data_IF_953485548460
#
_entry.id   IF_953485548460
#
_cell.length_a   1.000
_cell.length_b   1.000
_cell.length_c   1.000
_cell.angle_alpha   90.00
_cell.angle_beta   90.00
_cell.angle_gamma   90.00
#
_symmetry.space_group_name_H-M   'P 1'
#
loop_
_entity.id
_entity.type
_entity.pdbx_description
1 polymer ?
#
# COMPACT_ATOMS: atom_id res chain seq x y z
N UNK A 1 27.16 13.69 -11.15
CA UNK A 1 27.59 12.36 -11.73
C UNK A 1 29.04 11.60 -11.04
N UNK A 2 28.84 10.33 -11.11
CA UNK A 2 28.34 9.71 -11.79
C UNK A 2 26.70 9.55 -11.20
N UNK A 3 26.08 8.97 -11.49
CA UNK A 3 24.71 8.89 -11.61
C UNK A 3 24.12 7.74 -12.04
N UNK A 4 23.73 6.50 -11.66
CA UNK A 4 23.15 5.28 -11.78
C UNK A 4 23.97 4.38 -11.17
N UNK A 5 23.36 3.22 -10.42
CA UNK A 5 24.08 2.17 -9.98
C UNK A 5 24.95 1.54 -11.21
N UNK A 6 25.42 1.82 -11.05
CA UNK A 6 26.78 1.24 -12.12
C UNK A 6 26.27 -0.49 -11.97
N UNK A 7 25.70 -0.67 -13.14
CA UNK A 7 25.81 -2.01 -13.55
C UNK A 7 27.01 -2.84 -13.51
N UNK A 8 27.14 -3.93 -12.35
CA UNK A 8 28.34 -4.50 -12.38
C UNK A 8 29.28 -4.65 -13.22
N UNK A 9 30.45 -4.42 -13.60
CA UNK A 9 31.58 -4.42 -14.73
C UNK A 9 32.12 -5.77 -14.25
N UNK A 10 32.38 -6.82 -15.94
CA UNK A 10 33.52 -7.37 -15.57
C UNK A 10 34.79 -7.06 -15.92
N UNK A 11 36.02 -7.78 -15.16
CA UNK A 11 37.07 -6.95 -15.22
C UNK A 11 37.44 -6.54 -16.73
N UNK A 12 37.31 -6.93 -17.62
CA UNK A 12 37.56 -6.13 -18.75
C UNK A 12 36.96 -5.19 -19.13
N UNK A 13 35.96 -4.74 -18.65
CA UNK A 13 35.54 -3.65 -18.29
C UNK A 13 34.40 -3.04 -19.09
N UNK A 14 33.53 -4.30 -19.58
CA UNK A 14 32.76 -4.37 -20.33
C UNK A 14 31.47 -4.58 -18.74
N UNK A 15 30.04 -4.37 -19.09
CA UNK A 15 28.71 -4.56 -18.26
C UNK A 15 28.96 -6.10 -18.28
N UNK A 16 28.12 -6.65 -16.65
CA UNK A 16 28.12 -8.09 -16.92
C UNK A 16 26.83 -8.80 -17.17
N UNK A 17 27.06 -9.26 -18.23
CA UNK A 17 25.78 -9.88 -19.23
C UNK A 17 24.31 -10.24 -18.31
N UNK A 18 24.42 -10.58 -16.83
CA UNK A 18 23.79 -11.25 -16.31
C UNK A 18 23.66 -12.45 -16.05
N UNK A 19 24.51 -13.50 -16.41
CA UNK A 19 24.60 -14.81 -16.42
C UNK A 19 25.54 -15.58 -15.51
N UNK A 20 25.45 -16.73 -15.25
CA UNK A 20 27.04 -17.86 -14.48
C UNK A 20 27.52 -16.78 -13.55
N UNK A 21 26.74 -16.30 -12.97
CA UNK A 21 27.05 -15.57 -11.56
C UNK A 21 27.48 -16.25 -10.26
N UNK A 22 26.94 -16.92 -10.03
CA UNK A 22 27.70 -18.46 -8.94
C UNK A 22 29.21 -19.32 -9.56
N UNK A 23 29.17 -19.53 -11.18
CA UNK A 23 30.07 -19.81 -11.30
C UNK A 23 31.38 -18.54 -11.37
N UNK A 24 31.36 -17.38 -11.67
CA UNK A 24 31.98 -16.41 -11.77
C UNK A 24 32.80 -16.07 -10.53
N UNK A 25 31.56 -16.19 -9.40
CA UNK A 25 31.91 -16.03 -8.06
C UNK A 25 33.35 -16.67 -7.44
N UNK A 26 32.66 -18.00 -7.61
CA UNK A 26 33.75 -19.08 -7.22
C UNK A 26 35.23 -19.41 -7.63
N UNK A 27 35.07 -18.88 -9.14
CA UNK A 27 36.29 -18.79 -9.77
C UNK A 27 37.00 -17.17 -9.30
N UNK A 28 36.72 -16.05 -8.76
CA UNK A 28 37.08 -15.10 -7.76
C UNK A 28 37.36 -13.97 -9.15
N UNK A 29 36.13 -14.30 -9.95
CA UNK A 29 35.90 -12.99 -11.39
C UNK A 29 34.38 -12.55 -10.65
N UNK A 30 34.17 -12.40 -9.79
CA UNK A 30 32.59 -11.43 -9.01
C UNK A 30 32.61 -10.23 -9.93
N UNK A 31 31.91 -9.92 -10.98
CA UNK A 31 31.83 -8.35 -10.83
C UNK A 31 31.12 -7.82 -9.73
N UNK A 32 30.49 -8.22 -8.62
CA UNK A 32 30.41 -7.35 -7.24
C UNK A 32 31.64 -7.21 -6.39
N UNK A 33 32.72 -7.83 -6.40
CA UNK A 33 33.65 -7.73 -5.41
C UNK A 33 34.42 -6.38 -5.36
N UNK A 34 33.77 -4.98 -5.62
CA UNK A 34 34.14 -3.63 -5.26
C UNK A 34 32.88 -3.33 -4.37
N UNK A 35 31.43 -3.97 -4.45
CA UNK A 35 30.63 -3.41 -4.09
C UNK A 35 29.79 -4.30 -3.25
N UNK A 36 29.82 -5.65 -3.02
CA UNK A 36 29.46 -6.97 -2.19
C UNK A 36 30.31 -7.97 -2.54
N UNK A 37 30.80 -8.93 -1.31
CA UNK A 37 31.21 -10.52 -1.28
C UNK A 37 29.96 -11.18 -1.50
N UNK A 38 29.85 -11.49 -2.85
CA UNK A 38 28.48 -12.27 -3.06
C UNK A 38 28.91 -14.13 -3.11
N UNK A 39 30.22 -14.40 -2.64
CA UNK A 39 30.67 -15.18 -2.12
C UNK A 39 30.54 -15.39 -0.84
N UNK A 40 30.75 -14.73 -0.01
CA UNK A 40 30.38 -14.44 1.38
C UNK A 40 28.95 -14.80 1.47
N UNK A 41 28.06 -14.06 1.14
CA UNK A 41 26.43 -14.93 0.93
C UNK A 41 26.18 -16.22 0.62
N UNK A 42 26.94 -16.21 -0.14
CA UNK A 42 26.49 -17.90 -0.97
C UNK A 42 26.97 -18.92 0.41
N UNK A 43 28.37 -18.91 0.63
CA UNK A 43 28.84 -19.66 1.72
C UNK A 43 27.86 -19.43 3.03
N UNK A 44 27.22 -18.11 4.00
CA UNK A 44 26.41 -18.59 4.56
C UNK A 44 24.85 -18.93 4.68
N UNK A 45 24.61 -18.70 3.32
CA UNK A 45 23.45 -19.56 2.51
C UNK A 45 23.11 -21.12 3.03
N UNK A 46 24.53 -21.62 2.53
CA UNK A 46 24.67 -23.20 2.07
C UNK A 46 25.22 -23.75 3.66
N UNK A 47 25.97 -23.05 4.85
CA UNK A 47 26.30 -23.41 6.21
C UNK A 47 24.52 -23.38 6.82
N UNK A 48 23.96 -22.44 6.66
CA UNK A 48 22.90 -22.20 7.44
C UNK A 48 21.70 -23.28 6.79
N UNK A 49 21.49 -23.53 5.57
CA UNK A 49 20.75 -24.15 5.36
C UNK A 49 20.87 -25.56 5.09
N UNK A 50 22.52 -25.78 5.32
CA UNK A 50 23.00 -27.37 4.76
C UNK A 50 22.55 -28.02 3.94
N UNK A 51 22.64 -26.95 2.83
CA UNK A 51 22.53 -26.77 1.31
C UNK A 51 23.02 -26.54 0.23
N UNK A 52 23.66 -26.90 -0.71
CA UNK A 52 24.71 -26.70 -1.96
C UNK A 52 23.94 -25.37 -2.92
N UNK A 53 24.31 -24.25 -3.11
CA UNK A 53 23.64 -23.23 -3.98
C UNK A 53 24.26 -24.19 -5.65
N UNK A 54 23.71 -24.59 -6.35
CA UNK A 54 23.93 -25.06 -7.69
C UNK A 54 23.80 -23.94 -8.43
N UNK A 55 23.14 -23.35 -8.58
CA UNK A 55 23.03 -22.21 -9.82
C UNK A 55 22.64 -21.37 -9.59
N UNK A 56 23.29 -19.43 -9.97
CA UNK A 56 22.44 -18.26 -9.90
C UNK A 56 22.41 -18.38 -11.51
N UNK A 57 20.76 -18.42 -11.92
CA UNK A 57 21.10 -18.62 -13.72
C UNK A 57 20.73 -17.39 -14.36
N UNK A 58 20.49 -15.90 -13.51
CA UNK A 58 20.22 -14.82 -14.14
C UNK A 58 19.99 -13.60 -13.33
N UNK A 59 20.76 -13.30 -13.07
CA UNK A 59 21.08 -11.05 -12.62
C UNK A 59 20.34 -10.25 -13.62
N UNK A 60 18.91 -9.91 -13.75
CA UNK A 60 18.80 -8.58 -14.95
C UNK A 60 19.28 -7.16 -14.21
N UNK A 61 19.56 -6.41 -14.98
CA UNK A 61 19.51 -5.13 -14.86
C UNK A 61 18.01 -4.95 -15.60
N UNK A 62 17.28 -3.83 -14.37
CA UNK A 62 16.82 -2.78 -15.43
C UNK A 62 15.37 -2.53 -15.01
N UNK A 63 14.83 -1.08 -15.21
CA UNK A 63 13.51 -0.79 -15.45
C UNK A 63 12.94 -1.32 -16.59
N UNK A 64 13.73 -2.31 -17.57
CA UNK A 64 12.37 -2.63 -18.49
C UNK A 64 11.65 -3.44 -18.05
N UNK A 65 11.90 -4.55 -17.20
CA UNK A 65 11.67 -5.82 -16.12
C UNK A 65 10.51 -5.23 -15.72
N UNK A 66 10.88 -4.22 -15.09
CA UNK A 66 9.70 -3.27 -13.75
C UNK A 66 8.53 -2.49 -14.62
N UNK A 67 8.64 -2.14 -15.83
CA UNK A 67 7.52 -1.73 -16.82
C UNK A 67 6.61 -2.70 -16.84
N UNK A 68 6.88 -3.95 -17.32
CA UNK A 68 6.18 -5.06 -17.72
C UNK A 68 5.70 -5.56 -16.45
N UNK A 69 6.62 -6.12 -15.16
CA UNK A 69 6.29 -6.47 -14.04
C UNK A 69 4.99 -5.74 -13.24
N UNK A 70 5.12 -3.96 -13.48
CA UNK A 70 3.98 -3.55 -13.25
C UNK A 70 2.88 -3.34 -13.72
N UNK A 71 3.23 -3.74 -15.10
CA UNK A 71 1.79 -3.90 -15.87
C UNK A 71 1.10 -5.16 -15.29
N UNK A 72 1.79 -6.14 -15.00
CA UNK A 72 1.23 -7.56 -14.38
C UNK A 72 0.72 -7.50 -13.09
N UNK A 73 1.38 -6.52 -12.24
CA UNK A 73 1.19 -6.12 -11.43
C UNK A 73 -0.69 -5.48 -11.29
N UNK A 74 -0.37 -4.48 -12.07
CA UNK A 74 -1.65 -3.91 -11.98
C UNK A 74 -2.93 -4.50 -12.99
N UNK A 75 -2.48 -5.56 -13.37
CA UNK A 75 -3.59 -6.14 -13.63
C UNK A 75 -4.18 -7.50 -12.84
N UNK A 76 -3.55 -7.81 -12.07
CA UNK A 76 -3.95 -8.59 -11.05
C UNK A 76 -4.71 -7.80 -9.42
N UNK A 77 -3.81 -6.49 -9.77
CA UNK A 77 -4.62 -5.15 -8.53
C UNK A 77 -6.25 -5.25 -8.85
N UNK A 78 -6.41 -5.05 -10.34
CA UNK A 78 -7.86 -4.99 -11.32
C UNK A 78 -8.73 -6.10 -10.98
N UNK A 79 -8.02 -7.32 -11.22
CA UNK A 79 -8.54 -8.27 -10.96
C UNK A 79 -9.09 -8.88 -9.71
N UNK A 80 -8.37 -8.37 -8.43
CA UNK A 80 -8.86 -8.34 -7.23
C UNK A 80 -9.98 -7.66 -6.44
N UNK A 81 -9.84 -6.45 -7.11
CA UNK A 81 -10.20 -5.34 -7.22
C UNK A 81 -11.73 -5.53 -7.53
N UNK A 82 -11.87 -6.27 -8.94
CA UNK A 82 -13.20 -6.92 -9.66
C UNK A 82 -13.40 -7.93 -9.24
N UNK A 83 -12.94 -8.96 -8.55
CA UNK A 83 -13.52 -9.73 -7.59
C UNK A 83 -14.56 -9.69 -6.53
N UNK A 84 -16.23 -10.53 -7.19
CA UNK A 84 -17.52 -9.95 -6.57
C UNK A 84 -16.96 -11.42 -4.64
N UNK A 85 -16.95 -10.00 -3.49
CA UNK A 85 -16.86 -10.93 -2.46
C UNK A 85 -18.04 -11.71 -2.26
N UNK A 86 -18.18 -12.55 -1.60
CA UNK A 86 -19.47 -13.27 -1.31
C UNK A 86 -19.85 -12.63 -0.10
N UNK A 87 -21.50 -12.09 -0.24
CA UNK A 87 -22.11 -11.12 1.18
C UNK A 87 -21.65 -12.19 2.15
N UNK A 88 -22.45 -13.25 2.16
CA UNK A 88 -22.00 -14.04 3.89
C UNK A 88 -20.40 -13.96 3.92
N UNK A 89 -19.45 -14.22 3.09
CA UNK A 89 -18.18 -14.34 3.71
C UNK A 89 -17.87 -12.93 4.00
N UNK A 90 -18.09 -11.47 3.07
CA UNK A 90 -17.97 -10.39 3.83
C UNK A 90 -18.44 -9.97 5.32
N UNK A 91 -19.95 -10.54 5.57
CA UNK A 91 -20.45 -10.05 6.67
C UNK A 91 -19.73 -11.02 7.71
N UNK A 92 -19.30 -12.09 7.59
CA UNK A 92 -18.36 -12.75 8.41
C UNK A 92 -17.21 -12.38 8.93
N UNK A 93 -16.10 -11.67 7.83
CA UNK A 93 -15.00 -11.61 7.98
C UNK A 93 -14.59 -10.63 8.41
N UNK A 94 -15.72 -9.12 7.66
CA UNK A 94 -14.76 -7.80 7.81
C UNK A 94 -14.47 -7.31 8.92
N UNK A 95 -15.04 -7.20 9.87
CA UNK A 95 -14.49 -6.43 11.34
C UNK A 95 -13.65 -7.43 11.73
N UNK A 96 -13.47 -8.60 11.49
CA UNK A 96 -12.05 -9.48 12.11
C UNK A 96 -10.53 -9.07 11.40
N UNK A 97 -11.11 -8.86 10.28
CA UNK A 97 -10.15 -8.32 9.57
C UNK A 97 -9.87 -6.79 9.16
N UNK A 98 -10.46 -5.76 10.05
CA UNK A 98 -10.11 -4.62 9.63
C UNK A 98 -8.57 -4.41 10.60
N UNK A 99 -7.58 -3.48 10.38
CA UNK A 99 -6.74 -3.34 10.71
C UNK A 99 -6.85 -2.58 12.34
N UNK A 100 -6.05 -2.48 13.28
CA UNK A 100 -5.76 -2.29 14.74
C UNK A 100 -6.63 -1.44 15.07
N UNK A 101 -7.06 -1.07 16.56
CA UNK A 101 -8.01 0.44 17.01
C UNK A 101 -9.58 0.04 16.38
N UNK A 102 -9.70 -1.48 15.67
CA UNK A 102 -11.60 -1.72 15.36
C UNK A 102 -12.35 -2.01 16.58
N UNK A 103 -13.67 -1.50 16.16
CA UNK A 103 -14.47 -1.36 16.98
C UNK A 103 -14.90 -2.84 17.19
N UNK A 104 -15.38 -2.94 18.45
CA UNK A 104 -15.74 -4.71 19.47
C UNK A 104 -17.13 -4.99 18.30
N UNK A 105 -18.57 -4.49 17.37
CA UNK A 105 -19.49 -4.61 17.09
C UNK A 105 -19.36 -3.77 16.48
N UNK A 106 -20.17 -3.89 14.88
CA UNK A 106 -20.87 -3.15 13.93
C UNK A 106 -22.02 -2.55 14.33
N UNK A 107 -22.41 -0.94 14.19
CA UNK A 107 -23.73 -0.80 14.75
C UNK A 107 -24.98 -1.14 14.00
N UNK A 108 -24.42 -2.07 12.57
CA UNK A 108 -25.53 -2.00 11.84
C UNK A 108 -25.20 -3.66 10.79
N UNK A 109 -25.73 -4.08 10.69
CA UNK A 109 -25.39 -5.44 9.36
C UNK A 109 -24.95 -4.53 8.89
N UNK A 110 -23.76 -5.69 7.87
CA UNK A 110 -22.56 -5.51 6.81
C UNK A 110 -23.26 -5.71 5.65
N UNK A 111 -23.38 -4.59 4.97
CA UNK A 111 -23.96 -4.83 3.81
C UNK A 111 -22.96 -3.48 3.00
N UNK A 112 -23.10 -3.81 1.63
CA UNK A 112 -22.34 -2.99 0.30
C UNK A 112 -23.46 -1.70 -0.01
N UNK A 113 -23.61 -0.66 1.73
CA UNK A 113 -24.79 0.67 1.47
C UNK A 113 -23.72 1.32 1.96
N UNK A 114 -24.45 2.88 1.41
CA UNK A 114 -23.74 3.91 1.98
C UNK A 114 -23.80 4.17 3.54
N UNK A 115 -24.75 3.84 3.96
CA UNK A 115 -25.03 4.08 5.46
C UNK A 115 -24.43 2.86 6.59
N UNK A 116 -24.23 1.81 5.80
CA UNK A 116 -23.22 1.16 6.41
C UNK A 116 -21.57 1.61 6.30
N UNK A 117 -21.09 2.11 4.85
CA UNK A 117 -20.06 2.56 5.31
C UNK A 117 -19.42 4.17 5.42
N UNK A 118 -20.42 4.62 6.20
CA UNK A 118 -20.99 5.93 7.04
C UNK A 118 -20.49 5.52 8.45
N UNK A 119 -21.45 4.11 8.66
CA UNK A 119 -21.18 3.63 10.05
C UNK A 119 -20.04 2.86 10.35
N UNK A 120 -19.47 2.32 9.18
CA UNK A 120 -17.88 1.66 9.81
C UNK A 120 -16.95 2.70 9.41
N UNK A 121 -16.98 4.09 8.72
CA UNK A 121 -15.79 5.02 8.81
C UNK A 121 -15.98 5.84 10.49
N UNK A 122 -17.35 6.03 11.05
CA UNK A 122 -17.69 6.32 12.00
C UNK A 122 -17.24 5.68 13.54
N UNK A 123 -16.75 4.74 13.39
CA UNK A 123 -17.09 3.28 14.30
C UNK A 123 -15.46 3.21 14.84
N UNK A 124 -14.60 3.25 13.51
CA UNK A 124 -13.46 2.61 13.54
C UNK A 124 -12.19 4.38 13.54
N UNK A 125 -13.39 5.51 13.52
CA UNK A 125 -12.76 6.57 14.35
C UNK A 125 -13.16 7.01 15.28
N UNK A 126 -14.17 6.25 16.06
CA UNK A 126 -14.65 6.13 17.61
C UNK A 126 -13.08 5.18 18.04
N UNK A 127 -13.17 3.78 17.44
CA UNK A 127 -11.94 2.94 18.02
C UNK A 127 -11.12 3.65 18.12
N UNK A 128 -10.57 4.68 17.14
CA UNK A 128 -9.15 5.12 16.89
C UNK A 128 -9.03 6.12 18.02
N UNK A 129 -9.66 7.00 17.78
CA UNK A 129 -9.64 8.38 18.42
C UNK A 129 -10.82 7.69 20.38
N UNK A 130 -10.12 7.64 20.60
CA UNK A 130 -10.99 6.93 22.14
C UNK A 130 -11.54 7.95 22.87
N UNK A 131 -12.25 8.05 24.09
CA UNK A 131 -12.77 9.11 24.45
C UNK A 131 -11.56 9.45 25.58
N UNK A 132 -12.21 10.76 26.50
CA UNK A 132 -11.34 11.55 27.15
C UNK A 132 -11.20 10.93 28.48
N UNK A 133 -9.71 10.82 28.69
CA UNK A 133 -8.96 9.98 30.21
C UNK A 133 -9.07 8.52 29.26
N UNK A 134 -8.87 8.22 28.54
CA UNK A 134 -8.74 6.59 27.67
C UNK A 134 -7.61 6.64 27.65
N UNK A 135 -6.53 5.85 28.00
CA UNK A 135 -5.37 5.80 27.36
C UNK A 135 -5.04 5.22 26.04
N UNK A 136 -4.21 5.96 25.37
CA UNK A 136 -3.41 6.34 23.89
C UNK A 136 -2.00 5.85 23.66
N UNK A 137 -2.03 4.72 23.03
CA UNK A 137 -0.24 4.35 23.09
C UNK A 137 -0.45 2.77 23.64
N UNK A 138 1.26 2.07 24.20
CA UNK A 138 1.09 1.19 24.24
C UNK A 138 1.41 1.32 26.09
N UNK A 139 1.40 0.73 26.75
CA UNK A 139 1.26 0.62 28.49
C UNK A 139 2.39 1.80 29.31
N UNK A 140 3.22 1.79 28.35
CA UNK A 140 4.36 2.74 29.45
C UNK A 140 4.54 4.21 29.17
N UNK A 141 3.51 4.57 28.07
CA UNK A 141 3.29 5.68 27.52
C UNK A 141 1.76 6.76 28.24
N UNK A 142 2.24 7.20 29.40
CA UNK A 142 1.37 7.95 30.75
C UNK A 142 0.11 9.19 29.66
N UNK A 143 -0.02 8.67 27.90
CA UNK A 143 -0.60 9.48 27.17
C UNK A 143 -2.29 8.98 27.29
N UNK A 144 -3.09 9.64 28.24
CA UNK A 144 -4.00 10.23 28.09
C UNK A 144 -4.96 10.60 26.95
N UNK A 145 -6.12 10.19 26.53
CA UNK A 145 -7.04 11.41 25.37
C UNK A 145 -7.05 12.87 25.88
N UNK A 146 -6.98 13.58 25.47
CA UNK A 146 -6.35 14.75 25.86
C UNK A 146 -8.04 16.12 25.26
N UNK A 147 -8.17 16.39 25.10
CA UNK A 147 -8.94 17.59 24.84
C UNK A 147 -9.51 17.95 23.48
N UNK A 148 -7.86 17.97 22.77
CA UNK A 148 -7.85 17.95 21.24
C UNK A 148 -8.11 16.77 20.39
N UNK A 149 -7.88 15.62 21.27
CA UNK A 149 -8.14 14.39 20.48
C UNK A 149 -9.46 14.19 20.25
N UNK A 150 -10.20 14.72 21.47
CA UNK A 150 -11.80 14.81 21.74
C UNK A 150 -12.28 15.51 20.97
N UNK A 151 -11.95 16.95 20.78
CA UNK A 151 -12.46 17.69 19.52
C UNK A 151 -12.49 17.33 18.28
N UNK A 152 -11.24 16.99 18.10
CA UNK A 152 -10.95 16.15 16.30
C UNK A 152 -12.07 15.15 16.27
N UNK A 153 -12.58 14.26 17.20
CA UNK A 153 -13.42 12.59 16.94
C UNK A 153 -14.52 13.47 16.75
N UNK A 154 -15.22 14.59 17.57
CA UNK A 154 -16.72 15.59 17.42
C UNK A 154 -16.13 15.96 15.82
N UNK A 155 -15.53 16.60 15.39
CA UNK A 155 -15.66 17.66 14.10
C UNK A 155 -15.42 16.04 13.07
N UNK A 156 -14.61 15.26 12.85
CA UNK A 156 -14.69 13.92 12.17
C UNK A 156 -16.19 13.29 12.14
N UNK A 157 -16.95 12.83 13.50
CA UNK A 157 -18.27 12.07 13.12
C UNK A 157 -19.18 13.38 12.52
N UNK A 158 -19.04 14.31 12.86
CA UNK A 158 -20.00 15.64 12.18
C UNK A 158 -19.45 15.96 10.25
N UNK A 159 -18.66 15.45 10.30
CA UNK A 159 -17.98 15.13 8.65
C UNK A 159 -18.56 13.99 7.68
N UNK A 160 -17.95 12.89 8.52
CA UNK A 160 -18.36 11.88 7.53
C UNK A 160 -19.69 11.37 6.99
N UNK A 161 -20.91 11.86 7.75
CA UNK A 161 -21.93 11.92 6.81
C UNK A 161 -22.26 12.90 5.43
N UNK A 162 -21.12 13.72 5.55
CA UNK A 162 -21.53 14.98 4.60
C UNK A 162 -20.65 14.51 3.22
N UNK A 163 -19.55 13.46 3.69
CA UNK A 163 -17.96 13.29 2.96
C UNK A 163 -18.69 12.19 2.06
N UNK A 164 -19.39 11.06 2.19
CA UNK A 164 -19.97 9.96 1.41
C UNK A 164 -20.79 10.61 0.31
N UNK A 165 -20.39 10.05 -0.59
CA UNK A 165 -21.55 10.37 -1.48
C UNK A 165 -23.03 9.89 -1.55
N UNK A 166 -23.85 10.82 -2.02
CA UNK A 166 -24.98 10.17 -2.53
C UNK A 166 -25.71 10.04 -3.87
N UNK A 167 -26.27 9.15 -4.08
CA UNK A 167 -27.00 8.89 -5.07
C UNK A 167 -26.90 7.60 -5.50
N UNK A 168 -28.22 7.20 -6.24
CA UNK A 168 -28.62 5.62 -6.81
C UNK A 168 -27.34 4.78 -7.72
N UNK A 169 -26.73 5.52 -8.75
CA UNK A 169 -25.75 4.88 -9.40
C UNK A 169 -24.57 4.25 -8.64
N UNK A 170 -24.78 4.05 -7.28
CA UNK A 170 -23.42 3.89 -5.82
C UNK A 170 -23.37 2.64 -6.00
N UNK A 171 -24.35 1.48 -6.39
CA UNK A 171 -23.51 0.22 -6.42
C UNK A 171 -21.98 -0.05 -6.29
N UNK A 172 -21.30 0.53 -7.36
CA UNK A 172 -20.02 0.13 -7.47
C UNK A 172 -19.14 0.65 -6.44
N UNK A 173 -19.41 1.88 -5.63
CA UNK A 173 -18.89 2.79 -4.44
C UNK A 173 -18.69 1.91 -2.83
N UNK A 174 -19.86 1.43 -2.81
CA UNK A 174 -19.64 0.46 -2.06
C UNK A 174 -19.87 -1.11 -1.78
N UNK A 175 -20.06 -1.09 -3.09
CA UNK A 175 -19.50 -2.93 -3.32
C UNK A 175 -18.19 -3.47 -2.07
N UNK A 176 -18.33 -4.15 -1.62
CA UNK A 176 -16.87 -4.98 -0.59
C UNK A 176 -15.89 -5.25 -1.73
N UNK A 177 -14.44 -5.11 -1.65
CA UNK A 177 -13.60 -5.96 -2.38
C UNK A 177 -12.51 -6.51 -1.50
N UNK A 178 -11.33 -7.07 -1.99
CA UNK A 178 -10.82 -7.43 -1.24
C UNK A 178 -9.39 -6.87 -1.70
N UNK A 179 -8.28 -6.55 -0.46
CA UNK A 179 -7.36 -6.04 -0.50
C UNK A 179 -6.45 -6.73 0.07
N UNK A 180 -5.28 -7.11 -0.42
CA UNK A 180 -4.19 -7.62 0.07
C UNK A 180 -3.85 -7.02 1.55
N UNK A 181 -3.37 -6.06 1.64
CA UNK A 181 -3.21 -5.60 2.59
C UNK A 181 -1.46 -5.05 2.77
N UNK A 182 -0.70 -5.59 2.26
CA UNK A 182 0.99 -5.46 1.81
C UNK A 182 0.91 -5.87 0.16
N UNK A 183 0.63 -5.29 -0.69
CA UNK A 183 0.72 -5.45 -2.02
C UNK A 183 1.68 -5.24 -2.65
N UNK A 184 2.79 -5.87 -2.79
CA UNK A 184 4.11 -5.06 -3.30
C UNK A 184 4.59 -7.00 -4.52
N UNK A 185 6.02 -6.19 -4.93
CA UNK A 185 7.00 -7.10 -5.42
C UNK A 185 7.51 -7.98 -4.41
N UNK A 186 7.49 -7.97 -3.49
CA UNK A 186 8.29 -8.27 -2.52
C UNK A 186 7.69 -10.20 -2.08
N UNK A 187 6.00 -9.89 -2.40
CA UNK A 187 5.10 -10.69 -1.67
C UNK A 187 4.77 -11.47 -3.40
N UNK A 188 5.12 -11.19 -4.33
CA UNK A 188 5.07 -12.28 -5.97
C UNK A 188 5.93 -13.02 -6.59
N UNK A 189 5.56 -14.65 -6.26
CA UNK A 189 6.35 -15.09 -7.09
C UNK A 189 6.42 -15.07 -8.64
N UNK A 190 7.60 -14.61 -9.56
CA UNK A 190 7.36 -14.15 -10.26
C UNK A 190 8.90 -15.37 -11.61
N UNK A 191 8.57 -15.77 -12.35
CA UNK A 191 8.25 -16.77 -13.46
C UNK A 191 9.22 -16.23 -14.38
N UNK A 192 9.59 -16.04 -15.20
CA UNK A 192 9.95 -15.73 -16.81
C UNK A 192 9.35 -17.05 -17.94
N UNK A 193 8.45 -16.31 -18.79
CA UNK A 193 7.93 -16.77 -19.54
C UNK A 193 8.88 -17.61 -20.66
N UNK A 194 7.91 -18.40 -21.55
CA UNK A 194 9.00 -18.93 -22.90
C UNK A 194 9.47 -17.58 -23.42
N UNK A 195 9.06 -16.32 -23.46
CA UNK A 195 9.26 -15.13 -24.38
C UNK A 195 10.48 -14.27 -23.46
N UNK A 196 10.86 -15.06 -22.26
CA UNK A 196 11.62 -14.32 -21.47
C UNK A 196 10.96 -12.57 -20.74
N UNK A 197 9.72 -12.63 -20.39
CA UNK A 197 8.88 -11.88 -19.97
C UNK A 197 8.38 -11.66 -18.18
N UNK A 198 8.47 -11.25 -17.47
CA UNK A 198 7.82 -11.42 -15.54
C UNK A 198 6.13 -12.19 -15.90
N UNK A 199 6.15 -12.93 -15.32
CA UNK A 199 5.05 -13.21 -15.05
C UNK A 199 5.46 -14.00 -13.59
N UNK A 200 3.75 -12.53 -12.86
CA UNK A 200 3.77 -13.36 -11.76
C UNK A 200 2.48 -14.50 -11.67
N UNK A 201 2.94 -15.32 -10.84
CA UNK A 201 2.37 -16.95 -10.74
C UNK A 201 1.36 -16.78 -9.40
N UNK A 202 2.08 -16.64 -8.43
CA UNK A 202 1.22 -16.04 -7.28
C UNK A 202 1.62 -15.45 -6.29
N UNK A 203 0.50 -14.95 -5.29
CA UNK A 203 0.55 -13.33 -4.24
C UNK A 203 0.39 -14.40 -3.00
N UNK A 204 1.51 -13.77 -1.97
CA UNK A 204 1.69 -14.37 -0.66
C UNK A 204 1.27 -13.54 0.28
N UNK A 205 1.17 -13.84 1.33
CA UNK A 205 1.38 -12.76 2.57
C UNK A 205 0.06 -11.76 2.99
N UNK A 206 -1.28 -12.63 2.93
CA UNK A 206 -2.53 -12.34 2.81
C UNK A 206 -2.91 -12.42 4.56
N UNK A 207 -1.95 -11.94 5.54
CA UNK A 207 -2.32 -11.87 6.75
C UNK A 207 -2.75 -10.77 6.99
N UNK A 208 -2.70 -9.58 6.10
CA UNK A 208 -3.11 -8.19 6.06
C UNK A 208 -4.22 -8.33 5.36
N UNK A 209 -4.63 -8.64 4.58
CA UNK A 209 -5.70 -8.97 3.65
C UNK A 209 -7.13 -8.92 4.56
N UNK A 210 -7.94 -7.48 3.69
CA UNK A 210 -9.19 -7.30 4.37
C UNK A 210 -10.07 -7.01 2.77
N UNK A 211 -11.38 -7.25 3.67
CA UNK A 211 -12.63 -6.79 3.08
C UNK A 211 -12.82 -5.15 3.67
N UNK A 212 -12.94 -4.54 2.42
CA UNK A 212 -13.56 -2.94 2.50
C UNK A 212 -14.13 -2.70 1.46
N UNK A 213 -15.01 -1.46 1.81
CA UNK A 213 -15.97 -1.11 0.76
C UNK A 213 -15.25 -0.41 -0.12
N UNK A 214 -15.17 -0.62 -1.63
CA UNK A 214 -14.36 0.20 -2.83
C UNK A 214 -14.05 1.25 -2.76
N UNK A 215 -14.73 2.01 -2.02
CA UNK A 215 -14.57 3.87 -1.74
C UNK A 215 -13.42 3.72 -0.98
N UNK A 216 -13.23 3.08 -0.14
CA UNK A 216 -11.96 3.46 0.73
C UNK A 216 -10.90 1.93 0.62
N UNK A 217 -10.95 1.89 -0.83
CA UNK A 217 -9.91 0.32 -1.52
C UNK A 217 -8.45 0.98 -1.84
N UNK A 218 -7.52 0.54 -0.89
CA UNK A 218 -6.13 0.48 -1.69
C UNK A 218 -5.32 -0.01 -2.66
N UNK A 219 -5.10 0.77 -4.03
CA UNK A 219 -4.71 0.77 -4.97
C UNK A 219 -3.17 0.71 -5.02
N UNK A 220 -2.73 0.53 -3.86
CA UNK A 220 -0.96 0.77 -3.72
C UNK A 220 -0.42 -0.40 -4.06
N UNK A 221 0.69 -0.18 -4.77
CA UNK A 221 1.82 -1.26 -4.83
C UNK A 221 3.22 -0.75 -4.91
N UNK A 222 3.35 -1.52 -3.59
CA UNK A 222 4.88 -1.33 -2.86
C UNK A 222 6.21 -2.08 -3.60
N UNK A 223 6.46 -1.47 -4.13
CA UNK A 223 8.29 -1.61 -4.70
C UNK A 223 9.17 -0.74 -3.63
N UNK A 224 10.67 -0.52 -4.15
CA UNK A 224 11.36 0.42 -2.71
C UNK A 224 10.67 1.71 -2.44
N UNK A 225 9.59 1.75 -3.33
CA UNK A 225 9.10 3.34 -2.55
C UNK A 225 7.33 2.49 -2.42
N UNK A 226 6.79 3.42 -2.40
CA UNK A 226 5.12 2.89 -2.02
C UNK A 226 4.48 4.22 -3.21
N UNK A 227 4.05 2.94 -4.36
CA UNK A 227 3.61 4.01 -5.52
C UNK A 227 1.90 3.88 -4.93
N UNK A 228 1.27 4.58 -5.05
CA UNK A 228 0.22 5.25 -4.19
C UNK A 228 -0.48 5.99 -5.26
N UNK A 229 -2.30 5.83 -5.19
CA UNK A 229 -2.98 7.06 -5.84
C UNK A 229 -2.91 8.49 -4.99
N UNK A 230 -2.75 9.15 -5.07
CA UNK A 230 -2.85 10.66 -4.50
C UNK A 230 -4.30 10.93 -4.66
N UNK A 231 -4.35 12.58 -4.60
CA UNK A 231 -5.29 13.34 -4.96
C UNK A 231 -5.86 13.25 -6.28
N UNK A 232 -7.39 13.45 -6.74
CA UNK A 232 -7.71 12.75 -7.46
C UNK A 232 -7.19 11.54 -8.50
N UNK A 233 -6.83 11.03 -7.66
CA UNK A 233 -6.41 9.28 -8.11
C UNK A 233 -5.18 10.01 -9.22
N UNK A 234 -4.87 10.36 -8.71
CA UNK A 234 -3.73 11.62 -9.48
C UNK A 234 -2.35 9.94 -9.37
N UNK A 235 -1.23 10.03 -9.92
CA UNK A 235 -0.06 8.98 -9.60
C UNK A 235 0.57 9.71 -8.59
N UNK A 236 0.82 8.94 -7.15
CA UNK A 236 1.98 9.85 -6.17
C UNK A 236 2.94 8.56 -5.80
N UNK A 237 3.63 9.39 -4.63
CA UNK A 237 4.87 8.58 -4.06
C UNK A 237 4.48 8.69 -2.64
N UNK A 238 5.23 7.53 -1.92
CA UNK A 238 5.38 7.72 -0.27
C UNK A 238 6.40 6.64 0.06
N UNK A 239 6.75 7.19 1.19
CA UNK A 239 8.15 5.95 2.00
C UNK A 239 9.59 6.16 0.92
N UNK A 240 9.34 7.57 0.37
CA UNK A 240 10.44 7.93 -0.12
C UNK A 240 11.44 8.00 1.00
N UNK A 241 13.03 7.70 0.57
CA UNK A 241 14.66 8.21 1.64
C UNK A 241 14.35 9.52 1.45
N UNK A 242 15.01 9.71 2.84
CA UNK A 242 15.39 10.81 3.50
C UNK A 242 16.34 11.68 2.40
N UNK A 243 17.44 10.79 1.56
CA UNK A 243 17.94 10.65 0.68
C UNK A 243 18.35 10.85 -0.63
N UNK A 244 16.34 10.80 -0.73
CA UNK A 244 16.57 10.43 -2.35
C UNK A 244 17.17 11.39 -3.54
N UNK A 245 17.82 10.87 -4.38
CA UNK A 245 18.36 11.38 -5.38
C UNK A 245 17.13 11.65 -6.58
N UNK A 246 17.62 13.13 -7.68
CA UNK A 246 16.18 13.56 -8.76
C UNK A 246 16.21 12.25 -9.26
N UNK A 247 17.29 11.32 -9.96
CA UNK A 247 17.24 10.13 -10.17
C UNK A 247 16.02 9.28 -10.26
N UNK A 248 16.50 9.17 -8.77
CA UNK A 248 15.48 8.25 -7.76
C UNK A 248 14.08 8.39 -8.34
N UNK A 249 13.67 9.43 -8.11
CA UNK A 249 12.53 10.60 -8.13
C UNK A 249 11.86 10.29 -9.51
N UNK A 250 12.62 11.00 -10.78
CA UNK A 250 12.36 10.52 -11.65
C UNK A 250 11.70 9.16 -12.50
N UNK A 251 12.40 8.28 -11.49
CA UNK A 251 12.43 6.97 -12.42
C UNK A 251 11.13 6.33 -11.63
N UNK A 252 11.13 6.60 -10.21
CA UNK A 252 10.13 6.13 -9.13
C UNK A 252 8.61 6.97 -9.48
N UNK A 253 8.56 7.96 -9.96
CA UNK A 253 7.46 8.35 -10.67
C UNK A 253 6.95 8.14 -11.92
N UNK A 254 8.03 7.96 -13.01
CA UNK A 254 7.51 6.63 -14.45
C UNK A 254 6.89 5.68 -13.84
N UNK A 255 7.32 4.75 -12.62
CA UNK A 255 6.96 3.41 -12.62
C UNK A 255 5.28 3.90 -11.85
N UNK A 256 5.30 4.83 -11.10
CA UNK A 256 3.89 4.76 -10.42
C UNK A 256 2.42 5.64 -11.87
N UNK A 257 3.47 6.22 -12.26
CA UNK A 257 2.45 6.97 -13.77
C UNK A 257 2.17 5.41 -14.54
N UNK A 258 3.26 4.52 -14.82
CA UNK A 258 2.98 3.26 -15.65
C UNK A 258 1.90 2.56 -14.71
N UNK A 259 2.29 2.39 -13.65
CA UNK A 259 1.31 1.72 -12.96
C UNK A 259 0.14 1.49 -12.79
N UNK A 260 -0.31 3.06 -12.16
CA UNK A 260 -1.68 3.06 -12.29
C UNK A 260 -2.50 3.64 -13.76
N UNK A 261 -1.39 3.91 -15.07
CA UNK A 261 -2.26 3.80 -16.66
C UNK A 261 -2.60 2.68 -16.72
N UNK A 262 -1.63 1.72 -16.55
CA UNK A 262 -2.26 0.16 -16.63
C UNK A 262 -3.70 0.12 -15.83
N UNK A 263 -3.40 0.31 -14.67
CA UNK A 263 -4.38 -0.42 -13.84
C UNK A 263 -5.95 0.21 -13.87
N UNK A 264 -5.67 1.82 -13.94
CA UNK A 264 -7.10 2.20 -14.80
C UNK A 264 -7.77 2.27 -16.06
N UNK A 265 -6.76 1.51 -16.95
CA UNK A 265 -6.93 0.89 -18.12
C UNK A 265 -7.85 -0.22 -17.75
N UNK A 266 -7.43 -1.13 -17.34
CA UNK A 266 -7.82 -2.72 -16.70
C UNK A 266 -9.38 -1.97 -15.83
N UNK A 267 -9.32 -1.43 -15.14
CA UNK A 267 -10.60 -1.11 -14.19
C UNK A 267 -10.70 0.58 -14.18
N UNK A 268 -11.29 0.93 -15.14
CA UNK A 268 -11.44 2.27 -14.89
C UNK A 268 -12.30 2.79 -13.95
N UNK A 269 -13.59 1.93 -13.55
CA UNK A 269 -14.24 2.30 -12.42
C UNK A 269 -13.53 2.51 -11.56
N UNK A 270 -12.52 1.90 -10.83
CA UNK A 270 -11.51 1.69 -9.33
C UNK A 270 -11.24 3.16 -9.60
N UNK A 271 -10.32 3.91 -11.07
CA UNK A 271 -10.34 5.41 -11.05
C UNK A 271 -11.75 6.42 -10.01
N UNK A 272 -12.55 5.96 -10.74
CA UNK A 272 -13.96 7.10 -10.34
C UNK A 272 -13.82 6.52 -9.24
N UNK A 273 -13.88 5.62 -8.55
CA UNK A 273 -14.57 5.10 -6.61
C UNK A 273 -13.23 5.90 -6.13
N UNK A 274 -11.82 6.18 -6.51
CA UNK A 274 -10.85 6.57 -5.55
C UNK A 274 -11.30 8.00 -5.54
N UNK A 275 -11.39 8.58 -6.87
CA UNK A 275 -12.08 10.38 -6.95
C UNK A 275 -13.03 10.51 -6.17
N UNK A 276 -13.93 9.90 -6.12
CA UNK A 276 -15.56 10.15 -5.75
C UNK A 276 -15.16 9.80 -4.12
N UNK A 277 -13.89 8.81 -3.79
CA UNK A 277 -13.78 8.26 -2.51
C UNK A 277 -12.81 9.72 -1.70
N UNK A 278 -12.37 10.53 -2.28
CA UNK A 278 -11.52 11.68 -2.29
C UNK A 278 -10.87 12.10 -0.43
N UNK A 279 -12.47 12.32 0.17
CA UNK A 279 -11.75 13.11 1.68
C UNK A 279 -12.19 11.70 2.74
N UNK A 280 -13.40 10.93 2.39
CA UNK A 280 -12.91 9.55 3.10
C UNK A 280 -12.15 8.82 2.94
N UNK A 281 -11.60 8.80 2.27
CA UNK A 281 -10.13 7.82 2.02
C UNK A 281 -8.78 9.11 2.59
N UNK A 282 -8.94 9.88 2.56
CA UNK A 282 -7.94 10.48 3.82
C UNK A 282 -8.59 10.60 4.81
N UNK A 283 -9.70 10.25 5.76
CA UNK A 283 -9.53 9.84 7.49
C UNK A 283 -9.33 8.69 7.38
N UNK A 284 -9.68 7.64 6.53
CA UNK A 284 -9.73 5.95 6.41
C UNK A 284 -7.97 5.79 6.46
N UNK A 285 -7.01 6.28 5.55
CA UNK A 285 -5.61 6.22 5.49
C UNK A 285 -4.95 7.00 6.59
N UNK A 286 -5.61 8.44 7.68
CA UNK A 286 -5.02 8.78 8.67
C UNK A 286 -5.37 7.82 9.78
N UNK A 287 -6.47 7.19 9.41
CA UNK A 287 -6.68 6.12 11.45
C UNK A 287 -6.06 5.26 10.57
N UNK A 288 -5.39 4.95 9.53
CA UNK A 288 -4.49 3.59 9.69
C UNK A 288 -3.33 3.83 9.62
N UNK A 289 -2.24 4.82 9.29
CA UNK A 289 -0.90 4.84 9.20
C UNK A 289 -0.92 5.89 11.10
N UNK A 290 -1.65 5.56 11.66
CA UNK A 290 -1.28 5.80 13.34
C UNK A 290 -0.91 4.97 13.91
N UNK A 291 0.23 5.42 14.16
CA UNK A 291 1.51 4.87 15.31
C UNK A 291 1.54 4.42 16.78
N UNK A 292 0.49 5.29 17.07
CA UNK A 292 0.03 5.77 18.84
C UNK A 292 0.70 6.78 19.03
N UNK A 293 2.12 7.40 18.28
CA UNK A 293 2.92 8.37 19.16
C UNK A 293 1.92 9.82 18.90
N UNK A 294 2.12 10.56 20.26
CA UNK A 294 1.77 11.99 20.61
C UNK A 294 0.21 12.25 19.48
N UNK A 295 -0.82 12.05 20.11
CA UNK A 295 -1.78 11.47 19.49
C UNK A 295 -2.83 13.35 19.46
N UNK A 296 -2.70 14.06 20.59
CA UNK A 296 -2.88 15.06 20.38
C UNK A 296 -2.29 16.15 18.77
N UNK A 297 -0.93 15.90 18.82
CA UNK A 297 -0.51 16.52 17.46
C UNK A 297 -0.73 15.93 15.94
N UNK A 298 -0.77 14.73 16.32
CA UNK A 298 -1.27 13.79 15.06
C UNK A 298 -3.33 14.22 14.39
N UNK A 299 -3.86 14.01 15.55
CA UNK A 299 -5.29 14.30 15.52
C UNK A 299 -5.87 15.42 15.76
N UNK A 300 -4.53 16.44 16.11
CA UNK A 300 -5.25 18.11 16.00
C UNK A 300 -5.13 18.51 14.37
N UNK A 301 -4.09 18.03 13.60
CA UNK A 301 -4.02 18.27 12.39
C UNK A 301 -5.24 17.98 11.61
N UNK A 302 -6.11 16.73 12.10
CA UNK A 302 -6.69 16.32 10.90
C UNK A 302 -8.00 16.27 11.74
N UNK A 303 -8.31 16.90 12.66
CA UNK A 303 -9.36 17.80 13.54
C UNK A 303 -9.90 19.26 12.45
N UNK A 304 -8.24 19.91 12.84
CA UNK A 304 -8.03 21.53 12.31
C UNK A 304 -8.69 21.05 10.37
N UNK A 305 -8.26 19.88 9.58
CA UNK A 305 -8.62 19.92 8.54
C UNK A 305 -10.01 19.83 8.18
N UNK A 306 -10.62 18.68 9.53
CA UNK A 306 -12.14 17.98 9.42
C UNK A 306 -13.08 19.34 9.43
N UNK A 307 -12.79 20.61 10.20
CA UNK A 307 -13.00 21.54 10.37
C UNK A 307 -13.33 22.62 9.24
N UNK A 308 -12.18 22.77 8.83
CA UNK A 308 -12.14 23.47 7.45
C UNK A 308 -13.25 22.55 6.34
N UNK A 309 -13.24 22.05 6.07
CA UNK A 309 -13.51 20.88 5.13
C UNK A 309 -15.40 20.85 5.71
N UNK A 310 -15.50 21.10 6.90
CA UNK A 310 -17.17 21.17 7.40
C UNK A 310 -17.36 22.77 6.83
N UNK A 311 -16.44 23.76 6.96
CA UNK A 311 -17.04 24.95 6.57
C UNK A 311 -17.35 24.85 4.94
N UNK A 312 -16.63 24.34 3.99
CA UNK A 312 -16.50 24.54 2.59
C UNK A 312 -17.79 23.79 2.29
N UNK A 313 -17.92 22.84 3.15
CA UNK A 313 -19.30 21.80 2.66
C UNK A 313 -20.36 22.89 3.17
N UNK A 314 -20.48 23.52 3.39
CA UNK A 314 -21.74 24.58 4.42
C UNK A 314 -22.30 23.91 5.52
N UNK A 315 -21.38 23.00 6.27
CA UNK A 315 -22.41 22.26 7.30
C UNK A 315 -21.84 23.45 8.36
N UNK A 316 -22.93 23.70 9.22
CA UNK A 316 -23.00 24.78 10.01
C UNK A 316 -22.90 23.96 11.50
N UNK A 317 -22.39 24.75 12.30
CA UNK A 317 -22.49 23.55 13.77
C UNK A 317 -23.79 23.57 14.40
#
# INVERSE_FOLDING_TARGET
MPSRDDWPKMPDGYDFDGRHLLTLVRYGSSPFDNEWDVNLLIQEMEDKFLALVVDIPQVSKGYNHYSCLLSRAAHIRASLYRFKVPPNFASAWLRQRLFEQKPDLLPIPVGPTREFCVALLASKTEATLKDIGDMTGCEDDDNSVGPIVAAAKKSLLRLIPHIMPKGDDNMDLYRFVLDHGDFGIHNMLIAMDKNNQPLVTSLFDWETGHIVPAILSDPLMAVTVDLVAGEDAAPSLTRLPDTATADLLEETSTWSRQYFKALFFEAPEYERVIRAGGDARHIWFTLQAWSGDKPGKYFGKLGAWAERRLQELGVNQ
#
